data_IF_336879773846
#
_entry.id   IF_336879773846
#
_cell.length_a   1.000
_cell.length_b   1.000
_cell.length_c   1.000
_cell.angle_alpha   90.00
_cell.angle_beta   90.00
_cell.angle_gamma   90.00
#
_symmetry.space_group_name_H-M   'P 1'
#
loop_
_entity.id
_entity.type
_entity.pdbx_description
1 polymer ?
#
# COMPACT_ATOMS: atom_id res chain seq x y z
N UNK A 1 -11.42 -77.33 48.60
CA UNK A 1 -10.30 -77.16 48.57
C UNK A 1 -10.26 -75.27 48.57
N UNK A 2 -10.03 -74.72 49.77
CA UNK A 2 -10.11 -73.38 49.84
C UNK A 2 -8.59 -72.71 49.02
N UNK A 3 -8.76 -72.02 47.84
CA UNK A 3 -7.60 -71.25 47.51
C UNK A 3 -8.08 -70.17 47.78
N UNK A 4 -7.34 -69.55 49.22
CA UNK A 4 -7.06 -68.22 49.41
C UNK A 4 -6.50 -67.59 48.38
N UNK A 5 -6.28 -66.66 48.25
CA UNK A 5 -5.78 -66.14 47.47
C UNK A 5 -4.75 -64.69 48.30
N UNK A 6 -3.40 -64.44 48.68
CA UNK A 6 -2.61 -63.61 49.71
C UNK A 6 -2.97 -62.61 49.06
N UNK A 7 -2.50 -61.48 50.26
CA UNK A 7 -3.24 -60.51 51.09
C UNK A 7 -2.28 -59.52 50.47
N UNK A 8 -1.31 -60.34 49.40
CA UNK A 8 -0.46 -58.54 49.01
C UNK A 8 -0.85 -58.52 47.84
N UNK A 9 -1.95 -58.51 46.68
CA UNK A 9 -2.26 -58.32 46.10
C UNK A 9 -3.77 -56.83 45.56
N UNK A 10 -4.29 -57.19 47.26
CA UNK A 10 -4.97 -56.08 47.53
C UNK A 10 -4.73 -54.45 47.21
N UNK A 11 -3.52 -54.15 47.49
CA UNK A 11 -2.65 -52.96 47.83
C UNK A 11 -2.19 -52.19 47.00
N UNK A 12 -2.10 -52.87 45.30
CA UNK A 12 -2.19 -51.86 44.25
C UNK A 12 -3.12 -51.16 43.60
N UNK A 13 -4.70 -51.23 44.06
CA UNK A 13 -6.04 -49.86 43.94
C UNK A 13 -5.27 -48.98 44.90
N UNK A 14 -4.63 -48.15 44.97
CA UNK A 14 -4.17 -46.92 45.41
C UNK A 14 -4.15 -46.50 44.31
N UNK A 15 -5.23 -45.62 43.88
CA UNK A 15 -5.83 -44.64 43.25
C UNK A 15 -4.44 -43.47 42.63
N UNK A 16 -4.49 -43.74 41.11
CA UNK A 16 -4.03 -42.45 40.52
C UNK A 16 -5.17 -41.07 40.28
N UNK A 17 -5.02 -40.41 42.03
CA UNK A 17 -5.60 -39.04 41.57
C UNK A 17 -4.65 -38.45 41.00
N UNK A 18 -5.34 -38.68 39.76
CA UNK A 18 -4.86 -37.47 38.52
C UNK A 18 -5.12 -35.89 39.11
N UNK A 19 -3.51 -35.33 39.60
CA UNK A 19 -4.57 -33.76 40.45
C UNK A 19 -4.79 -32.77 39.43
N UNK A 20 -5.97 -32.62 39.56
CA UNK A 20 -6.44 -32.03 38.10
C UNK A 20 -6.32 -30.53 38.27
N UNK A 21 -6.07 -30.05 39.13
CA UNK A 21 -5.43 -28.90 39.65
C UNK A 21 -4.06 -28.33 39.02
N UNK A 22 -3.13 -29.22 39.09
CA UNK A 22 -1.91 -29.31 38.46
C UNK A 22 -1.87 -29.20 37.39
N UNK A 23 -2.39 -30.18 36.52
CA UNK A 23 -2.89 -30.66 35.10
C UNK A 23 -3.48 -29.10 34.55
N UNK A 24 -4.34 -28.40 35.12
CA UNK A 24 -4.94 -27.61 34.62
C UNK A 24 -3.79 -26.26 34.65
N UNK A 25 -2.76 -26.24 35.52
CA UNK A 25 -2.01 -25.06 35.76
C UNK A 25 -1.06 -24.95 34.64
N UNK A 26 -0.58 -26.49 34.95
CA UNK A 26 0.75 -27.08 33.74
C UNK A 26 -0.23 -26.32 32.47
N UNK A 27 -1.42 -27.17 31.85
CA UNK A 27 -2.25 -26.53 31.19
C UNK A 27 -2.30 -24.78 30.13
N UNK A 28 -2.53 -24.32 30.99
CA UNK A 28 -2.19 -22.55 31.06
C UNK A 28 -1.30 -21.91 31.23
N UNK A 29 -0.40 -22.70 31.82
CA UNK A 29 1.09 -21.92 31.49
C UNK A 29 1.52 -22.12 30.02
N UNK A 30 1.20 -23.48 29.52
CA UNK A 30 1.54 -24.26 28.18
C UNK A 30 0.53 -23.11 27.04
N UNK A 31 -0.30 -22.96 27.35
CA UNK A 31 -1.45 -22.06 26.53
C UNK A 31 -0.91 -20.51 26.44
N UNK A 32 -0.46 -19.96 27.48
CA UNK A 32 0.21 -18.85 27.70
C UNK A 32 1.66 -18.84 26.85
N UNK A 33 2.86 -20.01 27.17
CA UNK A 33 3.74 -19.62 26.40
C UNK A 33 3.72 -20.19 24.72
N UNK A 34 2.42 -20.77 24.27
CA UNK A 34 2.12 -20.83 23.05
C UNK A 34 1.48 -19.74 22.58
N UNK A 35 0.92 -19.07 22.91
CA UNK A 35 0.58 -17.38 23.02
C UNK A 35 1.39 -16.76 22.58
N UNK A 36 2.78 -16.30 23.84
CA UNK A 36 3.96 -15.83 23.36
C UNK A 36 4.84 -15.53 22.34
N UNK A 37 5.01 -17.32 22.11
CA UNK A 37 5.81 -17.66 21.10
C UNK A 37 5.30 -17.14 19.14
N UNK A 38 3.68 -17.50 19.40
CA UNK A 38 2.96 -17.20 18.75
C UNK A 38 3.20 -15.56 18.21
N UNK A 39 2.96 -15.06 19.36
CA UNK A 39 3.20 -12.97 19.36
C UNK A 39 4.47 -13.54 18.71
N UNK A 40 5.43 -13.56 18.97
CA UNK A 40 6.89 -13.63 18.68
C UNK A 40 7.10 -13.75 17.48
N UNK A 41 6.58 -15.18 16.64
CA UNK A 41 7.02 -15.30 15.02
C UNK A 41 5.94 -14.60 14.39
N UNK A 42 4.92 -13.41 14.77
CA UNK A 42 4.14 -12.43 13.92
C UNK A 42 4.77 -11.36 13.94
N UNK A 43 5.98 -10.90 14.72
CA UNK A 43 6.44 -9.61 15.12
C UNK A 43 7.99 -9.72 15.00
N UNK A 44 8.50 -10.72 13.94
CA UNK A 44 9.84 -10.55 13.28
C UNK A 44 11.01 -10.97 14.93
N UNK A 45 10.10 -11.92 15.86
CA UNK A 45 11.05 -11.99 17.36
C UNK A 45 11.44 -11.05 18.52
N UNK A 46 10.00 -10.26 18.08
CA UNK A 46 10.20 -9.27 19.10
C UNK A 46 8.86 -9.64 20.35
N UNK A 47 9.63 -9.26 21.41
CA UNK A 47 8.15 -9.94 22.85
C UNK A 47 7.62 -8.41 23.01
N UNK A 48 6.25 -8.49 23.59
CA UNK A 48 5.00 -7.78 23.54
C UNK A 48 5.69 -6.97 24.73
N UNK A 49 6.80 -7.28 25.65
CA UNK A 49 6.60 -6.35 26.76
C UNK A 49 8.16 -5.54 26.30
N UNK A 50 8.73 -5.89 25.57
CA UNK A 50 9.72 -5.18 24.53
C UNK A 50 9.15 -3.77 24.00
N UNK A 51 8.37 -4.50 23.10
CA UNK A 51 7.40 -2.92 22.38
C UNK A 51 6.61 -2.34 23.69
N UNK A 52 5.78 -2.98 24.20
CA UNK A 52 5.67 -2.08 25.38
C UNK A 52 6.68 -0.78 25.91
N UNK A 53 7.63 -1.58 26.41
CA UNK A 53 8.55 -0.56 26.61
C UNK A 53 8.82 0.64 25.71
N UNK A 54 9.32 -0.03 25.04
CA UNK A 54 10.02 1.45 23.32
C UNK A 54 8.78 2.28 23.66
N UNK A 55 7.30 2.04 23.17
CA UNK A 55 5.87 2.84 23.21
C UNK A 55 5.71 3.97 24.45
N UNK A 56 6.16 3.17 25.69
CA UNK A 56 6.23 4.04 27.20
C UNK A 56 7.84 5.10 27.13
N UNK A 57 8.62 4.66 26.65
CA UNK A 57 9.87 5.15 26.54
C UNK A 57 9.49 6.45 25.56
N UNK A 58 9.23 6.05 24.50
CA UNK A 58 8.65 7.04 23.36
C UNK A 58 7.47 8.18 23.74
N UNK A 59 6.56 7.66 24.34
CA UNK A 59 5.52 8.38 25.15
C UNK A 59 5.98 9.41 25.99
N UNK A 60 6.88 8.90 26.60
CA UNK A 60 7.81 10.08 28.06
C UNK A 60 8.35 10.65 27.27
N UNK A 61 8.98 10.88 25.62
CA UNK A 61 9.50 11.39 25.84
C UNK A 61 8.98 12.31 24.28
N UNK A 62 7.59 12.01 24.14
CA UNK A 62 6.77 12.83 23.38
C UNK A 62 5.90 13.62 23.97
N UNK A 63 5.91 13.36 25.76
CA UNK A 63 5.13 14.66 26.27
C UNK A 63 3.78 14.10 26.56
N UNK A 64 3.56 12.24 26.42
CA UNK A 64 2.36 12.10 26.93
C UNK A 64 1.47 12.06 25.27
N UNK A 65 1.56 12.36 24.35
CA UNK A 65 1.28 12.37 23.04
C UNK A 65 1.35 11.49 22.15
N UNK A 66 -0.25 10.67 21.49
CA UNK A 66 -0.45 9.65 21.21
C UNK A 66 0.40 9.18 19.81
N UNK A 67 1.31 8.05 19.93
CA UNK A 67 2.50 7.44 19.02
C UNK A 67 2.10 6.98 17.82
N UNK A 68 1.86 7.23 16.75
CA UNK A 68 1.43 6.27 15.65
C UNK A 68 2.87 5.61 15.12
N UNK A 69 3.09 4.33 14.83
CA UNK A 69 4.36 3.82 14.41
C UNK A 69 3.41 3.66 13.26
N UNK A 70 4.72 4.40 12.37
CA UNK A 70 4.32 4.30 10.72
C UNK A 70 5.36 3.60 10.10
N UNK A 71 5.85 2.67 9.23
CA UNK A 71 6.36 2.32 8.53
C UNK A 71 6.86 3.45 7.62
N UNK A 72 7.96 4.15 7.20
CA UNK A 72 8.52 4.97 6.61
C UNK A 72 8.98 4.36 4.85
N UNK A 73 7.63 5.01 3.94
CA UNK A 73 7.78 4.30 2.54
C UNK A 73 9.71 4.03 2.32
N UNK A 74 9.86 3.14 1.47
CA UNK A 74 10.96 3.20 1.16
C UNK A 74 11.79 4.49 0.78
N UNK A 75 12.82 4.68 0.70
CA UNK A 75 13.49 6.13 0.08
C UNK A 75 13.43 5.53 -0.98
N UNK A 76 13.19 4.26 -2.04
CA UNK A 76 13.19 3.61 -3.20
C UNK A 76 11.44 3.75 -3.85
N UNK A 77 10.95 4.02 -2.71
CA UNK A 77 9.35 4.35 -3.33
C UNK A 77 9.55 5.76 -4.06
N UNK A 78 10.12 6.50 -4.74
CA UNK A 78 10.49 7.63 -5.18
C UNK A 78 9.66 7.41 -6.45
N UNK A 79 8.95 6.67 -6.88
CA UNK A 79 8.27 6.74 -8.08
C UNK A 79 7.27 7.71 -8.04
N UNK A 80 6.90 8.25 -8.83
CA UNK A 80 5.85 9.51 -8.81
C UNK A 80 4.97 8.84 -9.48
N UNK A 81 3.81 8.01 -8.72
CA UNK A 81 2.29 8.04 -9.55
C UNK A 81 1.88 9.23 -10.04
N UNK A 82 0.97 9.69 -10.91
CA UNK A 82 0.29 10.13 -11.48
C UNK A 82 -1.27 9.64 -11.02
N UNK A 83 -1.92 9.92 -10.22
CA UNK A 83 -3.69 9.75 -9.54
C UNK A 83 -4.34 10.29 -10.74
N UNK A 84 -4.76 9.70 -11.29
CA UNK A 84 -5.97 9.89 -12.14
C UNK A 84 -6.85 9.52 -11.28
N UNK A 85 -7.66 10.39 -11.63
CA UNK A 85 -9.64 10.21 -11.51
C UNK A 85 -10.14 9.55 -11.97
N UNK A 86 -10.39 8.29 -11.66
CA UNK A 86 -11.25 7.08 -12.59
C UNK A 86 -12.66 7.40 -12.89
N UNK A 87 -13.48 8.22 -12.00
CA UNK A 87 -14.82 8.05 -12.21
C UNK A 87 -14.85 9.35 -13.37
N UNK A 88 -14.17 10.03 -13.69
CA UNK A 88 -14.21 11.31 -14.62
C UNK A 88 -13.39 10.34 -16.08
N UNK A 89 -12.65 9.03 -15.92
CA UNK A 89 -12.23 8.42 -17.49
C UNK A 89 -13.81 7.44 -17.58
N UNK A 90 -14.40 6.82 -16.53
CA UNK A 90 -15.38 6.14 -16.44
C UNK A 90 -16.39 6.86 -17.03
N UNK A 91 -16.74 8.38 -16.73
CA UNK A 91 -17.97 8.96 -17.55
C UNK A 91 -17.31 9.07 -18.95
N UNK A 92 -16.60 9.73 -19.46
CA UNK A 92 -16.13 10.07 -20.64
C UNK A 92 -15.55 8.99 -21.50
N UNK A 93 -15.63 7.63 -21.06
CA UNK A 93 -15.43 6.29 -21.82
C UNK A 93 -17.50 5.95 -22.50
N UNK A 94 -17.93 6.35 -21.28
CA UNK A 94 -19.60 6.26 -21.32
C UNK A 94 -20.52 6.38 -22.07
N UNK A 95 -20.27 7.90 -22.25
CA UNK A 95 -20.31 9.34 -23.09
C UNK A 95 -20.14 9.26 -24.45
N UNK A 96 -19.01 8.13 -24.97
CA UNK A 96 -18.07 8.54 -25.79
C UNK A 96 -17.31 9.72 -26.08
N UNK A 97 -17.28 10.42 -25.43
CA UNK A 97 -16.80 12.10 -25.26
C UNK A 97 -15.19 11.91 -25.89
N UNK A 98 -14.31 11.17 -26.04
CA UNK A 98 -13.17 10.83 -26.36
C UNK A 98 -13.43 10.11 -27.58
N UNK A 99 -12.57 9.71 -28.65
CA UNK A 99 -11.81 9.08 -29.30
C UNK A 99 -10.67 8.14 -28.87
N UNK A 100 -10.42 6.70 -29.56
CA UNK A 100 -9.72 5.91 -29.02
C UNK A 100 -8.26 7.07 -29.42
N UNK A 101 -7.94 7.45 -30.34
CA UNK A 101 -6.68 8.24 -31.14
C UNK A 101 -6.71 9.30 -30.20
N UNK A 102 -7.68 9.96 -29.60
CA UNK A 102 -7.61 11.40 -28.87
C UNK A 102 -7.48 10.76 -27.21
N UNK A 103 -7.63 9.57 -26.84
CA UNK A 103 -7.11 9.16 -25.76
C UNK A 103 -6.09 8.80 -25.58
N UNK A 104 -5.24 8.25 -26.16
CA UNK A 104 -4.03 8.06 -27.02
C UNK A 104 -2.92 8.93 -27.20
N UNK A 105 -3.60 10.39 -27.42
CA UNK A 105 -3.21 11.40 -27.66
C UNK A 105 -2.64 11.84 -26.66
N UNK A 106 -3.93 11.95 -25.55
CA UNK A 106 -4.12 12.72 -24.02
C UNK A 106 -2.93 12.13 -23.28
N UNK A 107 -2.81 10.15 -23.09
CA UNK A 107 -1.99 9.61 -22.55
C UNK A 107 -0.32 9.87 -22.79
N UNK A 108 -0.23 9.92 -24.56
CA UNK A 108 1.24 9.97 -24.42
C UNK A 108 1.77 11.44 -24.42
N UNK A 109 0.56 12.68 -24.19
CA UNK A 109 1.39 14.11 -24.13
C UNK A 109 1.08 14.00 -22.21
N UNK A 110 0.81 13.29 -21.86
CA UNK A 110 1.09 13.25 -20.25
C UNK A 110 2.14 13.60 -19.85
N UNK A 111 3.22 12.99 -20.18
CA UNK A 111 4.71 13.29 -19.78
C UNK A 111 5.50 14.53 -20.38
N UNK A 112 4.38 15.45 -20.50
CA UNK A 112 5.35 16.73 -21.22
C UNK A 112 4.08 17.94 -20.43
N UNK A 113 3.15 17.38 -19.41
CA UNK A 113 2.81 17.98 -18.95
C UNK A 113 3.32 19.00 -17.55
N UNK A 114 3.30 19.93 -17.57
CA UNK A 114 4.21 20.88 -16.21
C UNK A 114 3.51 21.02 -15.67
N UNK A 115 3.80 20.49 -13.99
CA UNK A 115 2.15 20.78 -12.98
C UNK A 115 1.93 22.46 -12.58
N UNK A 116 2.92 23.22 -12.74
CA UNK A 116 3.10 24.45 -12.73
C UNK A 116 2.18 25.38 -13.83
N UNK A 117 2.13 25.37 -15.08
CA UNK A 117 2.08 25.98 -15.96
C UNK A 117 0.60 25.04 -16.63
N UNK A 118 0.58 23.70 -16.90
CA UNK A 118 -0.54 22.69 -17.36
C UNK A 118 -0.23 22.93 -18.82
N UNK A 119 0.94 23.17 -19.44
CA UNK A 119 1.60 23.49 -20.40
C UNK A 119 2.23 22.23 -21.01
N UNK A 120 1.95 21.82 -22.31
CA UNK A 120 2.72 20.51 -22.57
C UNK A 120 4.06 21.44 -23.05
N UNK A 121 5.07 20.89 -22.76
CA UNK A 121 6.65 21.21 -22.37
C UNK A 121 7.91 20.32 -22.85
N UNK A 122 8.67 20.56 -23.60
CA UNK A 122 9.59 19.66 -23.62
C UNK A 122 10.38 19.17 -22.63
N UNK A 123 10.62 19.51 -21.75
CA UNK A 123 11.44 19.50 -20.68
C UNK A 123 10.14 20.02 -19.29
N UNK A 124 9.84 19.12 -18.51
CA UNK A 124 8.40 19.36 -17.54
C UNK A 124 9.55 19.89 -16.22
N UNK A 125 10.74 20.09 -15.96
CA UNK A 125 11.95 20.22 -14.77
C UNK A 125 12.41 21.44 -15.11
N UNK A 126 12.26 22.40 -16.54
CA UNK A 126 12.79 23.32 -17.01
C UNK A 126 11.77 24.58 -15.75
N UNK A 127 12.25 25.78 -15.08
CA UNK A 127 12.09 26.76 -14.60
C UNK A 127 10.68 27.57 -15.75
N UNK A 128 11.54 27.47 -16.39
CA UNK A 128 11.46 28.60 -17.90
C UNK A 128 11.23 27.93 -18.94
N UNK A 129 10.21 26.76 -18.74
CA UNK A 129 9.84 25.96 -19.81
C UNK A 129 8.53 26.48 -21.22
N UNK A 130 8.84 26.81 -22.29
CA UNK A 130 8.07 27.12 -23.10
C UNK A 130 7.03 26.12 -23.96
N UNK A 131 5.99 26.83 -23.81
CA UNK A 131 4.73 25.83 -24.68
C UNK A 131 5.57 24.94 -25.82
N UNK A 132 5.58 23.69 -26.08
CA UNK A 132 5.70 23.39 -27.36
C UNK A 132 4.43 24.17 -28.72
N UNK A 133 5.24 24.15 -29.56
CA UNK A 133 4.56 24.04 -31.13
C UNK A 133 3.98 22.67 -31.29
N UNK A 134 3.03 22.50 -32.17
CA UNK A 134 2.51 21.55 -32.83
C UNK A 134 2.96 20.84 -33.31
N UNK A 135 4.15 21.21 -34.28
CA UNK A 135 5.46 20.70 -34.80
C UNK A 135 6.17 20.17 -33.79
N UNK A 136 6.76 20.62 -32.97
CA UNK A 136 7.56 20.37 -31.24
C UNK A 136 6.37 19.18 -31.11
N UNK A 137 5.49 19.05 -30.70
CA UNK A 137 4.83 18.05 -30.00
C UNK A 137 4.79 16.61 -30.87
N UNK A 138 4.83 16.88 -32.52
CA UNK A 138 5.00 15.98 -33.81
C UNK A 138 6.49 14.80 -33.94
N UNK A 139 7.26 15.97 -33.72
CA UNK A 139 8.65 15.67 -33.94
C UNK A 139 9.17 14.69 -32.14
N UNK A 140 8.52 15.06 -31.10
CA UNK A 140 8.32 14.25 -29.83
C UNK A 140 7.68 12.83 -29.35
N UNK A 141 6.61 13.00 -30.30
CA UNK A 141 6.05 11.76 -30.25
C UNK A 141 6.24 11.13 -31.66
N UNK A 142 7.02 11.06 -32.65
CA UNK A 142 7.65 10.65 -33.90
C UNK A 142 6.29 10.36 -34.52
N UNK A 143 5.67 11.54 -35.05
CA UNK A 143 4.73 11.41 -35.62
C UNK A 143 4.53 12.54 -36.61
N UNK A 144 3.39 12.67 -37.71
CA UNK A 144 3.25 13.31 -38.63
C UNK A 144 2.61 15.02 -37.78
N UNK A 145 3.02 16.31 -37.71
CA UNK A 145 2.13 17.24 -37.78
C UNK A 145 0.44 17.19 -37.91
N UNK A 146 0.39 16.93 -39.32
CA UNK A 146 -1.20 16.78 -39.33
C UNK A 146 -1.69 16.33 -38.78
N UNK A 147 -1.59 14.91 -38.29
CA UNK A 147 -2.43 14.04 -36.93
C UNK A 147 -2.23 14.69 -35.94
N UNK A 148 -1.01 15.31 -35.21
CA UNK A 148 -1.19 16.36 -34.37
C UNK A 148 -2.21 17.65 -34.39
N UNK A 149 -2.23 18.00 -35.08
CA UNK A 149 -2.82 19.42 -35.78
C UNK A 149 -3.94 19.11 -35.66
N UNK A 150 -4.89 17.70 -36.43
CA UNK A 150 -6.22 17.22 -36.44
C UNK A 150 -6.40 17.37 -35.23
N UNK A 151 -6.13 16.01 -34.47
CA UNK A 151 -6.22 15.56 -32.85
C UNK A 151 -6.38 17.24 -32.05
N UNK A 152 -5.27 18.11 -32.01
CA UNK A 152 -5.32 18.85 -30.84
C UNK A 152 -6.19 20.17 -31.37
N UNK A 153 -6.91 20.16 -32.55
CA UNK A 153 -8.39 21.21 -33.11
C UNK A 153 -9.03 20.44 -32.52
N UNK A 154 -9.58 19.26 -32.55
CA UNK A 154 -10.81 17.91 -32.00
C UNK A 154 -10.60 18.75 -30.71
N UNK A 155 -9.71 18.45 -30.16
CA UNK A 155 -9.61 18.66 -28.23
C UNK A 155 -9.82 20.41 -27.74
N UNK A 156 -9.52 20.81 -28.88
CA UNK A 156 -9.49 22.64 -28.38
C UNK A 156 -11.22 22.56 -28.93
N UNK A 157 -11.87 22.06 -29.65
CA UNK A 157 -13.41 22.34 -29.88
C UNK A 157 -14.23 21.46 -28.57
N UNK A 158 -13.93 20.47 -28.22
CA UNK A 158 -13.89 20.11 -26.85
C UNK A 158 -13.44 20.73 -25.61
N UNK A 159 -12.78 21.82 -25.71
CA UNK A 159 -12.41 22.06 -24.63
C UNK A 159 -11.41 21.67 -23.42
N UNK A 160 -11.10 20.87 -24.42
CA UNK A 160 -9.64 19.89 -23.45
C UNK A 160 -8.51 20.61 -23.25
N UNK A 161 -8.18 20.98 -24.47
CA UNK A 161 -6.84 22.02 -24.55
C UNK A 161 -7.10 23.07 -25.71
N UNK A 162 -6.61 24.04 -24.55
CA UNK A 162 -6.05 25.81 -25.69
C UNK A 162 -4.78 25.70 -26.23
N UNK A 163 -4.93 26.43 -27.29
CA UNK A 163 -4.07 27.25 -28.14
C UNK A 163 -3.31 28.53 -27.27
N UNK A 164 -2.43 28.50 -26.61
CA UNK A 164 -1.81 29.46 -26.33
C UNK A 164 -1.66 30.11 -27.92
N UNK A 165 -2.29 31.85 -27.66
CA UNK A 165 -1.88 33.05 -28.88
C UNK A 165 -0.35 33.41 -27.94
N UNK A 166 0.33 33.30 -28.27
CA UNK A 166 1.95 34.53 -27.85
C UNK A 166 2.47 34.58 -28.85
#
# INVERSE_FOLDING_TARGET
MDLFLPHKERNNLKKNVVNFDQAERNARKRDLEIQEEKFKQAHHGIDEEEINKAMQTLSKATGGKELFVGTKRSPQSKVKFAQFIQDNWNHALEIGYFTDEEMLFLLRIQRFLQFKSNCIVDDIHSRSAVPMSQKQIADRLKTDKSKVSRIVNRLVDKGVIVKANG
#
